data_IF_960013198226
#
_entry.id   IF_960013198226
#
_cell.length_a   1.000
_cell.length_b   1.000
_cell.length_c   1.000
_cell.angle_alpha   90.00
_cell.angle_beta   90.00
_cell.angle_gamma   90.00
#
_symmetry.space_group_name_H-M   'P 1'
#
loop_
_entity.id
_entity.type
_entity.pdbx_description
1 polymer ?
#
# COMPACT_ATOMS: atom_id res chain seq x y z
N UNK A 1 17.60 -0.15 -3.18
CA UNK A 1 18.58 0.29 -4.26
C UNK A 1 18.49 0.65 -5.77
N UNK A 2 19.17 1.16 -6.62
CA UNK A 2 18.69 1.45 -8.30
C UNK A 2 20.27 1.46 -8.77
N UNK A 3 21.19 0.38 -9.09
CA UNK A 3 22.18 0.57 -9.30
C UNK A 3 23.12 1.03 -8.06
N UNK A 4 23.38 2.20 -8.23
CA UNK A 4 24.71 2.97 -7.32
C UNK A 4 23.80 3.80 -6.51
N UNK A 5 22.67 4.19 -6.55
CA UNK A 5 21.78 5.28 -6.02
C UNK A 5 20.77 4.67 -4.32
N UNK A 6 20.89 4.66 -3.67
CA UNK A 6 20.14 4.30 -2.86
C UNK A 6 19.04 5.57 -2.65
N UNK A 7 17.72 5.01 -2.95
CA UNK A 7 16.25 5.88 -2.40
C UNK A 7 15.74 5.80 -1.64
N UNK A 8 15.39 6.71 -0.50
CA UNK A 8 15.02 6.83 0.79
C UNK A 8 13.81 7.33 0.59
N UNK A 9 12.53 6.93 1.50
CA UNK A 9 11.72 8.17 1.60
C UNK A 9 11.38 8.25 3.40
N UNK A 10 10.99 9.72 3.43
CA UNK A 10 11.12 10.49 5.00
C UNK A 10 9.61 10.47 5.71
N UNK A 11 9.92 10.93 6.95
CA UNK A 11 8.92 11.14 7.27
C UNK A 11 8.53 12.99 6.97
N UNK A 12 9.78 13.48 6.72
CA UNK A 12 10.25 14.87 6.85
C UNK A 12 9.15 15.47 5.52
N UNK A 13 9.04 14.29 4.72
CA UNK A 13 7.97 14.14 3.33
C UNK A 13 8.82 14.37 2.01
N UNK A 14 10.08 14.12 1.98
CA UNK A 14 11.12 13.71 0.88
C UNK A 14 11.26 12.83 0.81
N UNK A 15 11.45 12.41 -0.09
CA UNK A 15 12.36 11.48 -1.27
C UNK A 15 13.58 11.57 -1.54
N UNK A 16 14.76 10.99 -0.91
CA UNK A 16 16.03 11.30 -1.14
C UNK A 16 16.76 9.96 -1.85
N UNK A 17 17.84 10.80 -2.99
CA UNK A 17 18.42 10.02 -3.56
C UNK A 17 19.93 10.14 -3.27
N UNK A 18 20.73 9.15 -2.79
CA UNK A 18 21.71 9.26 -2.48
C UNK A 18 22.51 8.50 -3.31
N UNK A 19 24.16 8.72 -2.99
CA UNK A 19 25.23 7.83 -3.65
C UNK A 19 25.04 6.48 -2.81
N UNK A 20 25.25 4.84 -3.11
CA UNK A 20 25.08 4.06 -2.39
C UNK A 20 26.93 3.58 -1.63
N UNK A 21 27.83 4.26 -2.27
CA UNK A 21 29.10 3.71 -1.89
C UNK A 21 29.34 4.86 -0.80
N UNK A 22 29.07 6.19 -0.94
CA UNK A 22 29.69 7.19 -0.36
C UNK A 22 28.16 7.82 0.47
N UNK A 23 27.17 7.71 0.67
CA UNK A 23 26.29 8.30 1.14
C UNK A 23 25.48 10.10 0.49
N UNK A 24 26.67 10.24 -0.25
CA UNK A 24 26.43 11.76 -0.79
C UNK A 24 25.00 11.77 -1.31
N UNK A 25 24.74 13.16 -1.11
CA UNK A 25 23.44 13.35 -1.53
C UNK A 25 23.16 13.66 -2.52
N UNK A 26 22.47 12.80 -3.77
CA UNK A 26 22.99 13.53 -5.27
C UNK A 26 20.77 14.38 -5.88
N UNK A 27 20.05 14.01 -5.12
CA UNK A 27 19.04 14.66 -5.55
C UNK A 27 18.03 14.64 -4.49
N UNK A 28 17.04 15.41 -4.15
CA UNK A 28 15.86 15.07 -2.93
C UNK A 28 14.98 15.98 -4.13
N UNK A 29 13.11 15.32 -3.89
CA UNK A 29 12.55 15.50 -4.28
C UNK A 29 11.53 15.84 -2.95
N UNK A 30 10.36 16.94 -2.62
CA UNK A 30 9.30 17.07 -1.92
C UNK A 30 8.28 16.70 -2.51
N UNK A 31 7.75 15.15 -1.49
CA UNK A 31 6.22 14.84 -2.11
C UNK A 31 5.14 15.62 -1.94
N UNK A 32 4.86 17.20 -0.87
CA UNK A 32 4.00 17.40 -0.29
C UNK A 32 3.84 18.99 -1.02
N UNK A 33 3.07 19.75 -1.01
CA UNK A 33 2.87 20.73 -1.62
C UNK A 33 3.71 22.03 -1.29
N UNK A 34 4.07 22.03 0.04
CA UNK A 34 4.27 22.45 0.71
C UNK A 34 5.66 22.42 2.00
N UNK A 35 6.62 22.87 2.45
CA UNK A 35 6.99 22.25 3.46
C UNK A 35 6.16 23.13 5.10
N UNK A 36 5.26 22.20 5.46
CA UNK A 36 4.47 21.96 6.64
C UNK A 36 4.58 21.26 7.36
N UNK A 37 5.05 21.43 8.67
CA UNK A 37 5.06 20.44 9.53
C UNK A 37 4.32 20.40 11.03
N UNK A 38 4.06 18.85 11.53
CA UNK A 38 3.34 18.73 12.73
C UNK A 38 3.85 18.20 13.81
N UNK A 39 3.49 17.73 14.72
CA UNK A 39 3.90 16.87 16.02
C UNK A 39 3.60 15.81 15.72
N UNK A 40 3.55 14.48 15.27
CA UNK A 40 3.51 13.21 15.24
C UNK A 40 4.32 12.22 15.88
N UNK A 41 3.88 11.37 16.80
CA UNK A 41 4.68 10.00 17.11
C UNK A 41 5.98 10.77 17.64
N UNK A 42 5.71 11.83 18.95
CA UNK A 42 6.97 12.77 19.34
C UNK A 42 7.62 13.31 18.74
N UNK A 43 7.59 13.42 17.44
CA UNK A 43 8.51 14.10 16.62
C UNK A 43 7.73 15.14 15.98
N UNK A 44 8.79 15.65 15.25
CA UNK A 44 8.32 16.99 14.06
C UNK A 44 8.85 16.20 12.67
N UNK A 45 7.26 15.53 12.21
CA UNK A 45 7.23 15.38 10.95
C UNK A 45 6.86 16.38 9.74
N UNK A 46 6.66 15.90 8.24
CA UNK A 46 5.97 16.61 7.89
C UNK A 46 4.65 16.02 7.74
N UNK A 47 3.47 17.33 7.31
CA UNK A 47 1.87 17.49 7.08
C UNK A 47 1.82 15.88 6.06
N UNK A 48 2.70 15.94 4.88
CA UNK A 48 2.78 14.84 4.55
C UNK A 48 3.93 14.07 3.96
N UNK A 49 4.02 13.37 5.40
CA UNK A 49 5.42 12.35 5.02
C UNK A 49 5.65 11.28 4.31
N UNK A 50 6.45 10.69 3.72
CA UNK A 50 6.49 9.66 2.45
C UNK A 50 6.25 8.59 3.30
N UNK A 51 5.84 8.16 4.10
CA UNK A 51 5.86 6.75 4.62
C UNK A 51 5.64 5.49 3.83
N UNK A 52 4.90 5.53 2.51
CA UNK A 52 4.56 4.62 1.21
C UNK A 52 6.72 4.18 1.31
N UNK A 53 6.47 2.70 1.20
CA UNK A 53 7.80 2.44 0.60
C UNK A 53 8.12 2.36 -0.63
N UNK A 54 9.34 3.05 -1.47
CA UNK A 54 9.80 3.29 -2.38
C UNK A 54 10.17 2.22 -3.28
N UNK A 55 9.28 2.19 -4.33
CA UNK A 55 9.52 0.75 -5.64
C UNK A 55 10.57 1.52 -7.00
N UNK A 56 11.44 0.68 -7.14
CA UNK A 56 11.79 0.83 -8.73
C UNK A 56 11.67 0.29 -9.78
N UNK A 57 11.06 0.12 -10.80
CA UNK A 57 11.21 -0.74 -12.00
C UNK A 57 11.73 -0.04 -13.16
N UNK A 58 12.86 -0.21 -13.68
CA UNK A 58 14.18 0.30 -14.16
C UNK A 58 14.51 2.09 -14.01
N UNK A 59 14.21 2.54 -15.02
CA UNK A 59 14.65 4.40 -14.65
C UNK A 59 13.71 4.89 -13.77
N UNK A 60 12.62 4.43 -13.27
CA UNK A 60 11.25 4.98 -12.45
C UNK A 60 11.61 4.49 -11.59
N UNK A 61 11.24 5.68 -10.45
CA UNK A 61 10.56 5.20 -8.65
C UNK A 61 9.43 5.48 -8.61
N UNK A 62 8.47 5.24 -7.70
CA UNK A 62 7.51 5.71 -7.40
C UNK A 62 7.62 5.23 -5.69
N UNK A 63 6.77 6.51 -5.37
CA UNK A 63 6.64 7.16 -3.90
C UNK A 63 5.07 7.51 -3.70
N UNK A 64 4.76 7.84 -2.76
CA UNK A 64 3.76 8.18 -2.04
C UNK A 64 4.04 9.39 -1.21
N UNK A 65 3.34 10.03 -0.82
CA UNK A 65 3.21 11.28 -0.05
C UNK A 65 2.27 11.66 0.27
N UNK A 66 1.58 11.91 2.16
CA UNK A 66 0.84 12.04 2.53
C UNK A 66 0.34 10.81 3.53
N UNK A 67 -0.19 11.16 4.26
CA UNK A 67 -1.19 10.13 5.44
C UNK A 67 -2.35 10.21 6.08
N UNK A 68 -2.97 11.48 5.96
CA UNK A 68 -4.67 11.84 6.14
C UNK A 68 -4.54 12.40 4.14
N UNK A 69 -5.98 11.42 4.39
CA UNK A 69 -6.75 12.21 3.42
C UNK A 69 -7.27 13.47 3.12
N UNK A 70 -7.60 13.78 4.11
CA UNK A 70 -8.09 15.24 4.46
C UNK A 70 -7.18 16.44 4.04
N UNK A 71 -5.85 15.50 4.03
CA UNK A 71 -4.34 16.75 4.13
C UNK A 71 -4.42 16.87 2.46
N UNK A 72 -4.73 15.56 1.79
CA UNK A 72 -3.77 15.40 0.45
C UNK A 72 -3.27 14.41 0.37
N UNK A 73 -2.99 13.12 -0.88
CA UNK A 73 -2.21 12.48 -1.07
C UNK A 73 -1.66 12.13 -2.02
N UNK A 74 -0.34 12.57 -2.34
CA UNK A 74 0.31 12.73 -3.34
C UNK A 74 1.42 11.67 -4.06
N UNK A 75 0.70 10.85 -5.27
CA UNK A 75 1.82 9.47 -6.16
C UNK A 75 2.75 10.41 -7.05
N UNK A 76 3.83 9.48 -6.80
CA UNK A 76 4.65 10.07 -8.26
C UNK A 76 4.93 8.88 -9.13
N UNK A 77 5.61 8.98 -10.30
CA UNK A 77 6.38 8.44 -10.71
C UNK A 77 7.42 9.58 -10.85
N UNK A 78 8.97 9.33 -10.78
CA UNK A 78 9.83 10.18 -10.87
C UNK A 78 11.26 9.14 -11.59
N UNK A 79 11.66 10.15 -12.38
CA UNK A 79 13.27 9.48 -12.64
C UNK A 79 14.55 9.23 -11.58
N UNK A 80 14.88 8.05 -11.84
CA UNK A 80 15.72 7.32 -10.88
C UNK A 80 16.88 9.23 -10.79
N UNK A 81 17.28 9.19 -12.01
CA UNK A 81 18.46 9.71 -12.46
C UNK A 81 18.55 11.68 -11.76
N UNK A 82 17.80 11.82 -11.94
CA UNK A 82 17.70 13.51 -11.42
C UNK A 82 16.12 13.96 -10.52
N UNK A 83 15.80 12.62 -10.63
CA UNK A 83 14.28 13.21 -9.47
C UNK A 83 12.95 14.14 -10.71
N UNK A 84 13.58 14.07 -11.44
CA UNK A 84 12.67 14.82 -12.76
C UNK A 84 11.28 13.86 -12.39
N UNK A 85 10.34 14.67 -12.37
CA UNK A 85 8.44 14.19 -12.20
C UNK A 85 8.34 13.37 -13.87
N UNK A 86 7.82 12.15 -14.14
CA UNK A 86 7.20 12.04 -15.07
C UNK A 86 5.79 12.01 -14.93
N UNK A 87 5.30 11.43 -14.30
CA UNK A 87 3.83 11.99 -13.71
C UNK A 87 3.42 11.88 -12.34
N UNK A 88 2.08 12.68 -12.18
CA UNK A 88 1.66 12.76 -10.55
C UNK A 88 0.33 12.38 -10.45
N UNK A 89 0.13 11.84 -9.43
CA UNK A 89 -1.74 12.09 -9.11
C UNK A 89 -1.99 12.46 -7.74
N UNK A 90 -2.68 13.85 -7.92
CA UNK A 90 -2.77 14.20 -6.46
C UNK A 90 -4.30 14.49 -5.99
N UNK A 91 -5.22 12.96 -6.97
CA UNK A 91 -6.59 13.69 -7.15
C UNK A 91 -7.00 11.86 -5.95
N UNK A 92 -6.48 11.22 -5.08
CA UNK A 92 -6.78 10.03 -4.99
C UNK A 92 -7.28 10.28 -3.58
N UNK A 93 -6.70 11.57 -3.49
CA UNK A 93 -7.39 11.86 -1.44
C UNK A 93 -8.75 12.36 -1.76
N UNK A 94 -9.60 12.47 -2.61
CA UNK A 94 -11.12 13.15 -2.88
C UNK A 94 -11.59 11.79 -3.59
N UNK A 95 -11.96 10.87 -2.95
CA UNK A 95 -12.60 10.19 -4.01
C UNK A 95 -14.10 10.00 -3.15
N UNK A 96 -15.00 9.91 -4.02
CA UNK A 96 -16.48 10.19 -2.96
C UNK A 96 -16.61 8.49 -3.23
N UNK A 97 -16.47 7.81 -1.81
CA UNK A 97 -17.07 6.13 -2.06
C UNK A 97 -17.72 6.04 -1.14
N UNK A 98 -18.17 5.01 -0.57
CA UNK A 98 -18.57 4.07 0.12
C UNK A 98 -17.74 4.01 1.50
N UNK A 99 -18.67 4.70 2.93
CA UNK A 99 -17.78 4.82 3.55
C UNK A 99 -17.81 3.62 4.86
N UNK A 100 -16.82 3.18 5.81
CA UNK A 100 -16.76 1.86 6.41
C UNK A 100 -17.73 1.32 7.16
N UNK A 101 -18.84 3.02 7.30
CA UNK A 101 -19.86 2.93 8.52
C UNK A 101 -21.21 2.21 7.46
N UNK A 102 -22.00 1.94 8.30
CA UNK A 102 -23.52 1.63 7.36
C UNK A 102 -23.65 2.94 6.64
N UNK A 103 -24.42 2.36 5.41
CA UNK A 103 -25.22 3.37 4.71
C UNK A 103 -24.55 5.04 4.71
N UNK A 104 -23.52 5.06 5.11
CA UNK A 104 -22.48 6.56 4.72
C UNK A 104 -22.00 6.47 3.33
N UNK A 105 -22.09 7.44 2.50
CA UNK A 105 -21.17 8.16 1.53
C UNK A 105 -20.88 9.05 1.98
N UNK A 106 -19.25 9.45 1.10
CA UNK A 106 -18.50 10.51 1.79
C UNK A 106 -17.43 10.74 0.81
N UNK A 107 -16.71 12.26 1.18
CA UNK A 107 -15.18 12.31 0.45
C UNK A 107 -14.55 10.89 1.09
N UNK A 108 -13.74 10.18 0.82
CA UNK A 108 -12.60 9.59 1.83
C UNK A 108 -11.59 9.49 0.63
N UNK A 109 -10.39 8.65 1.38
CA UNK A 109 -9.21 8.83 0.35
C UNK A 109 -8.56 7.34 0.65
N UNK A 110 -7.61 7.28 -0.67
CA UNK A 110 -6.80 6.35 -0.41
C UNK A 110 -5.71 6.58 0.45
N UNK A 111 -5.63 6.63 1.46
CA UNK A 111 -4.21 6.52 2.47
C UNK A 111 -2.83 5.39 2.27
N UNK A 112 -1.46 5.89 1.86
CA UNK A 112 -0.70 4.77 1.81
C UNK A 112 -0.35 4.68 3.15
N UNK A 113 -0.03 3.33 2.91
CA UNK A 113 0.42 1.99 4.22
C UNK A 113 1.57 1.18 4.07
N UNK A 114 2.48 1.76 3.63
CA UNK A 114 3.77 0.78 3.73
C UNK A 114 4.53 0.28 1.89
N UNK A 115 4.52 -0.75 1.63
CA UNK A 115 5.40 -0.40 0.45
C UNK A 115 4.39 -0.93 -1.01
N UNK A 116 4.89 -0.33 -1.99
CA UNK A 116 4.39 -0.48 -2.97
C UNK A 116 4.83 -1.87 -3.68
N UNK A 117 3.99 -2.09 -4.54
CA UNK A 117 4.09 -3.23 -5.53
C UNK A 117 4.19 -3.32 -7.13
N UNK A 118 4.28 -4.22 -7.63
CA UNK A 118 3.94 -3.48 -9.21
C UNK A 118 3.78 -5.47 -9.57
N UNK A 119 2.43 -4.94 -11.11
CA UNK A 119 2.32 -6.28 -11.77
C UNK A 119 2.10 -5.96 -13.01
N UNK A 120 3.04 -5.97 -14.26
CA UNK A 120 2.35 -6.01 -15.03
C UNK A 120 2.91 -4.30 -15.66
N UNK A 121 1.84 -3.60 -15.87
CA UNK A 121 1.26 -2.34 -15.84
C UNK A 121 0.21 -1.75 -14.59
N UNK A 122 0.21 -2.07 -13.79
CA UNK A 122 -0.26 -1.99 -12.38
C UNK A 122 0.70 -1.66 -11.38
N UNK A 123 0.52 -0.67 -10.74
CA UNK A 123 1.01 -0.22 -9.25
C UNK A 123 -0.14 -0.26 -8.54
N UNK A 124 0.47 -1.10 -6.94
CA UNK A 124 -0.60 -1.43 -6.14
C UNK A 124 0.16 -0.79 -5.39
N UNK A 125 -0.95 0.05 -4.61
CA UNK A 125 -0.58 0.67 -2.92
C UNK A 125 -1.43 -0.13 -1.65
N UNK A 126 -0.53 -0.75 -0.80
CA UNK A 126 -0.82 -1.09 0.22
C UNK A 126 -1.71 0.31 1.06
N UNK A 127 -2.90 0.16 1.76
CA UNK A 127 -4.12 1.32 2.14
C UNK A 127 -3.93 0.83 3.86
N UNK A 128 -3.83 0.14 4.54
CA UNK A 128 -3.56 -0.57 5.60
C UNK A 128 -4.79 -1.02 6.42
N UNK A 129 -6.17 -0.33 6.36
CA UNK A 129 -7.22 -0.92 6.72
C UNK A 129 -8.28 -1.35 5.27
N UNK A 130 -7.79 -0.97 4.78
CA UNK A 130 -8.96 -1.11 3.33
C UNK A 130 -8.30 -2.02 2.40
N UNK A 131 -9.07 -2.41 0.99
CA UNK A 131 -8.37 -3.11 -0.23
C UNK A 131 -7.50 -2.62 -0.57
N UNK A 132 -6.23 -3.15 -1.20
CA UNK A 132 -5.11 -2.12 -1.72
C UNK A 132 -5.78 -1.50 -3.17
N UNK A 133 -5.21 -0.34 -3.14
CA UNK A 133 -5.47 0.76 -4.43
C UNK A 133 -4.70 0.45 -5.74
N UNK A 134 -5.31 0.38 -6.65
CA UNK A 134 -4.66 -0.08 -8.17
C UNK A 134 -4.26 1.20 -8.81
N UNK A 135 -3.37 1.41 -9.40
CA UNK A 135 -2.96 3.02 -10.97
C UNK A 135 -2.11 2.03 -11.67
N UNK A 136 -2.76 2.70 -12.76
CA UNK A 136 -1.74 2.45 -14.14
C UNK A 136 -0.27 3.61 -13.97
N UNK A 137 0.56 2.48 -13.92
CA UNK A 137 2.15 2.58 -13.98
C UNK A 137 2.18 3.71 -14.68
N UNK A 138 2.26 3.81 -16.04
CA UNK A 138 2.91 5.13 -17.01
C UNK A 138 1.88 6.21 -16.74
N UNK A 139 0.69 6.88 -16.36
CA UNK A 139 -0.01 7.52 -16.32
C UNK A 139 -0.32 7.26 -14.90
N UNK A 140 -0.35 7.43 -14.00
CA UNK A 140 -0.42 7.16 -12.27
C UNK A 140 -2.29 7.38 -12.80
N UNK A 141 -2.90 7.02 -13.68
CA UNK A 141 -4.32 6.86 -13.50
C UNK A 141 -4.80 5.80 -12.37
N UNK A 142 -6.07 6.30 -11.66
CA UNK A 142 -6.66 5.50 -10.95
C UNK A 142 -7.30 4.47 -11.16
N UNK A 143 -7.52 3.42 -10.65
CA UNK A 143 -7.61 2.17 -11.35
C UNK A 143 -8.65 1.32 -10.67
N UNK A 144 -8.95 1.40 -9.22
CA UNK A 144 -9.19 0.63 -8.58
C UNK A 144 -9.07 0.68 -6.83
N UNK A 145 -10.34 1.24 -6.38
CA UNK A 145 -9.97 1.11 -4.65
C UNK A 145 -11.18 0.52 -3.74
N UNK A 146 -11.58 -0.30 -3.24
CA UNK A 146 -12.86 -0.58 -2.72
C UNK A 146 -12.36 -0.28 -0.85
N UNK A 147 -13.06 0.58 -0.44
CA UNK A 147 -13.27 0.91 1.25
C UNK A 147 -14.66 0.30 1.67
N UNK A 148 -15.67 -0.42 0.52
CA UNK A 148 -16.53 -0.48 1.27
C UNK A 148 -16.41 -2.54 2.12
N UNK A 149 -15.62 -3.37 1.82
CA UNK A 149 -15.04 -4.27 1.99
C UNK A 149 -14.93 -3.92 3.71
N UNK A 150 -14.78 -3.06 4.25
CA UNK A 150 -13.68 -2.78 5.72
C UNK A 150 -15.65 -3.01 6.84
N UNK A 151 -16.34 -3.64 6.17
CA UNK A 151 -17.55 -3.98 7.16
C UNK A 151 -17.26 -5.28 7.52
N UNK A 152 -17.03 -5.84 6.93
CA UNK A 152 -17.53 -7.72 7.34
C UNK A 152 -15.46 -8.12 7.41
N UNK A 153 -14.19 -7.32 6.74
CA UNK A 153 -13.41 -8.34 6.81
C UNK A 153 -12.40 -6.66 6.58
N UNK A 154 -11.51 -6.47 7.68
CA UNK A 154 -10.55 -5.46 7.16
C UNK A 154 -9.45 -6.17 6.41
N UNK A 155 -9.58 -5.88 4.76
CA UNK A 155 -9.34 -6.56 3.81
C UNK A 155 -7.91 -5.97 3.43
N UNK A 156 -7.14 -5.72 4.42
CA UNK A 156 -5.68 -4.86 4.16
C UNK A 156 -4.82 -4.89 4.99
N UNK A 157 -3.63 -4.00 4.72
CA UNK A 157 -2.46 -4.33 5.76
C UNK A 157 -1.43 -3.25 5.26
N UNK A 158 -0.05 -2.88 5.67
CA UNK A 158 0.94 -2.79 5.43
C UNK A 158 2.23 -2.83 3.81
N UNK A 159 1.47 -4.21 3.27
CA UNK A 159 2.12 -4.61 2.92
C UNK A 159 1.30 -5.64 1.84
N UNK A 160 1.53 -5.51 0.25
CA UNK A 160 1.14 -6.42 -0.49
C UNK A 160 2.30 -6.79 -1.39
N UNK A 161 1.67 -7.84 -2.09
CA UNK A 161 2.58 -8.99 -2.52
C UNK A 161 2.19 -9.47 -4.11
N UNK A 162 2.07 -8.84 -5.50
CA UNK A 162 1.63 -8.92 -6.46
C UNK A 162 2.35 -10.18 -7.64
N UNK A 163 1.50 -11.00 -8.30
CA UNK A 163 1.73 -11.85 -8.81
C UNK A 163 0.80 -12.44 -9.76
N UNK A 164 1.21 -13.34 -10.80
CA UNK A 164 0.14 -14.11 -11.48
C UNK A 164 -1.35 -13.61 -11.72
N UNK A 165 -1.28 -12.33 -11.52
CA UNK A 165 -2.62 -11.30 -11.96
C UNK A 165 -3.11 -11.13 -10.83
N UNK A 166 -2.86 -11.65 -9.74
CA UNK A 166 -3.45 -11.25 -8.72
C UNK A 166 -2.40 -10.50 -7.61
N UNK A 167 -3.09 -9.78 -6.65
CA UNK A 167 -2.40 -8.92 -5.55
C UNK A 167 -3.19 -9.62 -4.49
N UNK A 168 -1.71 -10.00 -3.22
CA UNK A 168 -1.67 -10.48 -2.07
C UNK A 168 -2.33 -9.45 -0.85
N UNK A 169 -2.91 -9.54 0.16
CA UNK A 169 -2.56 -8.45 1.46
C UNK A 169 -3.25 -9.54 2.26
N UNK A 170 -3.04 -9.18 3.49
CA UNK A 170 -3.32 -9.73 5.11
C UNK A 170 -4.84 -9.27 5.42
N UNK A 171 -5.05 -9.97 5.47
CA UNK A 171 -6.75 -9.87 5.92
C UNK A 171 -6.72 -9.85 7.46
N UNK A 172 -7.56 -9.01 8.59
CA UNK A 172 -7.66 -9.35 9.81
C UNK A 172 -9.11 -9.00 9.52
N UNK A 173 -9.60 -9.95 10.51
CA UNK A 173 -10.90 -10.21 11.14
C UNK A 173 -11.30 -9.33 12.61
N UNK A 174 -11.67 -7.95 12.32
CA UNK A 174 -12.34 -7.37 13.59
C UNK A 174 -13.34 -6.84 14.14
N UNK A 175 -13.84 -7.65 14.62
CA UNK A 175 -15.53 -7.20 14.36
C UNK A 175 -15.44 -5.95 15.84
N UNK A 176 -15.68 -4.38 14.93
CA UNK A 176 -15.40 -3.07 15.76
C UNK A 176 -16.78 -3.52 17.46
N UNK A 177 -17.56 -4.44 17.20
CA UNK A 177 -18.46 -4.39 18.23
C UNK A 177 -18.83 -5.62 19.08
N UNK A 178 -17.61 -6.58 19.26
CA UNK A 178 -17.53 -7.72 20.32
C UNK A 178 -16.29 -7.30 21.08
N UNK A 179 -17.15 -6.82 22.47
CA UNK A 179 -16.49 -7.72 23.68
C UNK A 179 -15.75 -8.73 23.78
N UNK A 180 -14.97 -9.30 23.37
CA UNK A 180 -14.38 -10.30 23.72
C UNK A 180 -14.32 -10.11 25.25
N UNK A 181 -15.01 -11.14 26.01
CA UNK A 181 -14.76 -11.16 27.57
C UNK A 181 -13.64 -11.90 27.88
N UNK A 182 -12.98 -11.45 28.83
CA UNK A 182 -11.69 -12.37 29.00
C UNK A 182 -12.20 -13.94 29.67
N UNK A 183 -11.43 -14.64 28.76
CA UNK A 183 -11.27 -15.61 29.07
C UNK A 183 -12.55 -16.80 27.71
N UNK A 184 -13.00 -16.05 27.01
CA UNK A 184 -13.97 -16.45 25.62
C UNK A 184 -12.60 -16.61 24.93
N UNK A 185 -12.68 -18.04 24.27
CA UNK A 185 -12.03 -18.12 23.23
C UNK A 185 -12.74 -17.49 21.80
N UNK A 186 -11.65 -16.84 21.23
CA UNK A 186 -12.03 -15.59 20.25
C UNK A 186 -12.38 -16.86 19.30
N UNK A 187 -13.65 -16.68 18.46
CA UNK A 187 -14.23 -16.97 17.48
C UNK A 187 -12.89 -16.97 16.18
N UNK A 188 -12.92 -18.08 15.71
CA UNK A 188 -12.25 -18.55 14.41
C UNK A 188 -12.53 -17.50 13.17
N UNK A 189 -12.76 -16.43 13.18
CA UNK A 189 -13.19 -15.75 12.01
C UNK A 189 -11.48 -14.98 11.88
N UNK A 190 -11.15 -15.89 11.24
CA UNK A 190 -9.72 -16.14 10.81
C UNK A 190 -9.04 -14.81 10.12
N UNK A 191 -7.89 -14.18 11.05
CA UNK A 191 -6.32 -13.37 9.93
C UNK A 191 -6.32 -14.65 8.65
N UNK A 192 -6.22 -13.95 7.76
CA UNK A 192 -5.74 -14.64 6.58
C UNK A 192 -5.16 -13.58 5.20
N UNK A 193 -5.14 -14.48 4.43
CA UNK A 193 -4.87 -13.48 3.31
C UNK A 193 -5.80 -13.47 2.37
N UNK A 194 -6.07 -12.54 1.31
CA UNK A 194 -7.17 -11.98 0.56
C UNK A 194 -6.59 -11.61 -0.77
N UNK A 195 -6.82 -12.10 -1.99
CA UNK A 195 -6.12 -12.00 -3.13
C UNK A 195 -6.90 -11.66 -3.93
N UNK A 196 -7.08 -10.19 -5.08
CA UNK A 196 -7.56 -9.58 -5.52
C UNK A 196 -6.96 -9.83 -7.10
N UNK A 197 -7.68 -9.83 -8.28
CA UNK A 197 -7.85 -9.33 -9.23
C UNK A 197 -6.45 -8.07 -9.75
N UNK A 198 -5.42 -8.03 -10.46
CA UNK A 198 -4.27 -7.07 -10.28
C UNK A 198 -4.80 -5.54 -10.83
N UNK A 199 -5.95 -6.08 -12.10
CA UNK A 199 -6.08 -4.71 -12.99
C UNK A 199 -7.97 -4.26 -12.95
N UNK A 200 -8.61 -4.94 -11.39
CA UNK A 200 -10.09 -4.45 -11.72
C UNK A 200 -10.05 -4.72 -9.98
N UNK A 201 -9.57 -5.33 -9.11
CA UNK A 201 -9.60 -5.00 -7.70
C UNK A 201 -10.99 -6.07 -7.33
N UNK A 202 -11.23 -6.76 -8.37
CA UNK A 202 -12.06 -7.81 -8.08
C UNK A 202 -11.41 -9.23 -6.56
N UNK A 203 -11.95 -9.42 -5.77
CA UNK A 203 -11.58 -9.98 -4.90
C UNK A 203 -11.88 -11.44 -5.54
N UNK A 204 -10.88 -12.55 -5.69
CA UNK A 204 -10.51 -13.61 -6.22
C UNK A 204 -10.36 -14.75 -5.49
N UNK A 205 -9.72 -14.43 -3.78
CA UNK A 205 -9.50 -15.28 -3.44
C UNK A 205 -9.32 -15.36 -2.04
N UNK A 206 -9.80 -15.91 -0.71
CA UNK A 206 -9.56 -15.61 0.42
C UNK A 206 -8.75 -16.97 1.37
N UNK A 207 -7.87 -17.05 1.89
CA UNK A 207 -7.20 -18.18 2.64
C UNK A 207 -6.83 -17.82 4.05
N UNK A 208 -7.84 -18.53 5.06
CA UNK A 208 -7.97 -18.14 6.30
C UNK A 208 -6.77 -18.72 6.82
N UNK A 209 -6.51 -18.00 8.05
CA UNK A 209 -5.21 -18.41 8.66
C UNK A 209 -3.57 -19.00 8.50
N UNK A 210 -3.75 -17.57 7.03
CA UNK A 210 -2.63 -17.03 6.76
C UNK A 210 -1.89 -16.10 6.76
N UNK A 211 -0.55 -15.25 6.98
CA UNK A 211 -0.30 -14.65 7.30
C UNK A 211 0.24 -13.86 6.71
N UNK A 212 1.32 -15.21 5.91
CA UNK A 212 2.60 -14.05 4.87
C UNK A 212 2.75 -15.23 4.22
N UNK A 213 3.23 -14.12 2.96
CA UNK A 213 3.01 -15.12 1.24
C UNK A 213 4.48 -15.16 1.00
N UNK A 214 4.92 -15.33 0.44
CA UNK A 214 5.62 -15.69 -1.23
C UNK A 214 5.46 -16.23 -2.50
N UNK A 215 5.51 -15.50 -3.40
CA UNK A 215 5.02 -15.84 -4.66
C UNK A 215 6.26 -16.55 -5.63
N UNK A 216 6.65 -17.53 -6.27
CA UNK A 216 7.34 -17.88 -7.01
C UNK A 216 6.43 -17.93 -8.20
N UNK A 217 7.26 -18.45 -9.39
CA UNK A 217 6.68 -18.01 -10.81
C UNK A 217 5.17 -18.91 -11.25
N UNK A 218 4.75 -20.04 -10.46
CA UNK A 218 3.77 -21.26 -10.49
C UNK A 218 3.07 -21.25 -9.35
N UNK A 219 3.94 -21.08 -8.28
CA UNK A 219 3.38 -21.72 -6.88
C UNK A 219 3.42 -20.45 -5.41
N UNK A 220 2.49 -19.94 -4.62
CA UNK A 220 2.40 -19.47 -3.76
C UNK A 220 3.21 -20.05 -2.70
N UNK A 221 3.78 -19.43 -1.81
CA UNK A 221 3.64 -19.90 0.01
C UNK A 221 3.36 -19.59 0.62
N UNK A 222 2.30 -19.81 1.40
CA UNK A 222 1.58 -19.00 2.31
C UNK A 222 1.84 -19.61 4.12
N UNK A 223 2.38 -18.87 4.78
CA UNK A 223 2.58 -19.75 6.13
C UNK A 223 1.64 -19.12 7.39
N UNK A 224 0.87 -19.70 8.15
CA UNK A 224 0.30 -19.41 9.41
C UNK A 224 -0.75 -20.32 9.66
N UNK A 225 -1.21 -20.24 10.85
CA UNK A 225 -1.48 -21.45 11.54
C UNK A 225 -0.93 -22.77 11.97
N UNK A 226 0.50 -22.96 11.77
CA UNK A 226 1.42 -23.49 12.19
C UNK A 226 2.10 -24.15 10.99
N UNK A 227 1.85 -23.70 9.82
CA UNK A 227 1.75 -24.72 8.86
C UNK A 227 2.34 -23.98 7.26
N UNK A 228 3.25 -24.43 6.96
CA UNK A 228 3.58 -24.07 5.44
C UNK A 228 2.61 -24.85 4.45
N UNK A 229 1.63 -24.00 3.39
CA UNK A 229 0.89 -24.21 2.51
C UNK A 229 1.87 -23.99 0.85
N UNK A 230 1.65 -24.94 0.22
CA UNK A 230 2.16 -24.46 -1.45
C UNK A 230 0.52 -24.51 -1.96
N UNK A 231 0.59 -23.22 -2.85
CA UNK A 231 -0.87 -23.24 -3.51
C UNK A 231 -0.70 -23.10 -4.97
N UNK A 232 -0.77 -23.81 -5.93
CA UNK A 232 -0.55 -23.75 -7.32
C UNK A 232 -1.32 -22.52 -7.49
N UNK A 233 -1.08 -21.52 -8.22
CA UNK A 233 -1.61 -20.70 -9.13
C UNK A 233 -1.28 -20.49 -10.65
N UNK A 234 -1.19 -22.16 -11.28
CA UNK A 234 -1.69 -22.26 -12.40
C UNK A 234 -3.12 -23.19 -12.36
N UNK A 235 -3.59 -23.22 -11.88
CA UNK A 235 -4.73 -24.35 -11.77
C UNK A 235 -5.82 -23.07 -11.69
#
# INVERSE_FOLDING_TARGET
LAGTRLLVASDDGYLYCLAAGSGKLLWRFRGGPRDERLVGNEQMISRWPARAGVLVDGETVYFAAGMWSSDGIYLYALRVVDGGVIWKNDTIAHIYIRLPHPLQEGIGGISPQGYLALWKDTLIMATGRSSPAGFDKETGEFLFFDNALMKLHHPGSSWVIAGRDMVFSERRLVEPDRHVKLGEAEPAFGEGLTAWHYRTGKQALALHNKHRAVIGPDTMYATGGGSLTAIDLAA
#
